data_IF_969800412766
#
_entry.id   IF_969800412766
#
_cell.length_a   1.000
_cell.length_b   1.000
_cell.length_c   1.000
_cell.angle_alpha   90.00
_cell.angle_beta   90.00
_cell.angle_gamma   90.00
#
_symmetry.space_group_name_H-M   'P 1'
#
loop_
_entity.id
_entity.type
_entity.pdbx_description
1 polymer ?
#
# COMPACT_ATOMS: atom_id res chain seq x y z
N UNK A 1 -4.09 21.17 -10.29
CA UNK A 1 -3.58 20.34 -9.07
C UNK A 1 -2.39 19.70 -9.39
N UNK A 2 -1.11 19.82 -8.96
CA UNK A 2 -0.09 19.03 -9.29
C UNK A 2 -0.31 16.85 -8.87
N UNK A 3 -0.34 16.80 -10.06
CA UNK A 3 -0.02 15.23 -9.98
C UNK A 3 0.82 14.79 -9.60
N UNK A 4 2.39 15.43 -9.94
CA UNK A 4 3.43 14.81 -9.19
C UNK A 4 3.44 14.95 -7.70
N UNK A 5 3.34 16.02 -7.29
CA UNK A 5 3.28 16.19 -5.75
C UNK A 5 2.52 15.27 -5.07
N UNK A 6 0.89 14.83 -5.59
CA UNK A 6 0.00 14.18 -4.86
C UNK A 6 0.68 12.65 -4.96
N UNK A 7 1.59 12.12 -6.55
CA UNK A 7 1.79 11.04 -6.41
C UNK A 7 3.07 10.76 -5.38
N UNK A 8 4.18 12.07 -5.21
CA UNK A 8 4.37 11.84 -3.60
C UNK A 8 4.49 12.11 -2.26
N UNK A 9 2.61 12.36 -2.10
CA UNK A 9 2.02 12.26 -0.89
C UNK A 9 1.85 10.50 -1.09
N UNK A 10 1.21 10.20 -1.96
CA UNK A 10 0.91 8.83 -1.91
C UNK A 10 2.28 8.12 -1.47
N UNK A 11 3.71 8.26 -2.01
CA UNK A 11 4.92 7.63 -2.13
C UNK A 11 4.93 7.71 -0.30
N UNK A 12 4.74 8.23 -0.14
CA UNK A 12 5.06 8.68 1.31
C UNK A 12 4.43 7.92 2.43
N UNK A 13 2.97 8.21 1.81
CA UNK A 13 1.69 7.04 2.46
C UNK A 13 2.31 5.44 2.26
N UNK A 14 2.13 5.22 1.21
CA UNK A 14 2.64 3.74 1.00
C UNK A 14 4.03 3.47 1.43
N UNK A 15 5.08 3.81 1.79
CA UNK A 15 6.47 4.22 2.64
C UNK A 15 5.78 4.16 4.26
N UNK A 16 5.12 4.17 4.39
CA UNK A 16 4.70 4.53 6.20
C UNK A 16 5.50 5.20 6.52
N UNK A 17 6.29 6.56 6.10
CA UNK A 17 7.37 7.05 6.60
C UNK A 17 7.23 7.46 7.13
N UNK A 18 7.38 7.53 8.63
CA UNK A 18 6.97 8.18 9.76
C UNK A 18 7.45 9.26 10.45
N UNK A 19 8.57 9.49 9.26
CA UNK A 19 9.34 11.03 9.94
C UNK A 19 8.34 12.32 9.30
N UNK A 20 7.24 11.54 8.39
CA UNK A 20 6.05 12.56 8.36
C UNK A 20 5.02 12.93 9.36
N UNK A 21 4.69 14.01 10.00
CA UNK A 21 3.22 13.84 11.00
C UNK A 21 2.29 14.01 10.07
N UNK A 22 2.16 14.01 9.09
CA UNK A 22 1.30 14.41 7.99
C UNK A 22 0.91 12.77 7.69
N UNK A 23 1.70 11.75 7.73
CA UNK A 23 1.85 10.65 7.25
C UNK A 23 0.86 9.56 8.81
N UNK A 24 1.45 9.89 9.85
CA UNK A 24 1.18 9.44 10.99
C UNK A 24 -0.08 9.79 11.21
N UNK A 25 -0.53 11.06 10.89
CA UNK A 25 -1.57 11.25 11.46
C UNK A 25 -2.90 10.89 10.54
N UNK A 26 -2.59 10.85 9.13
CA UNK A 26 -3.55 9.93 8.29
C UNK A 26 -3.57 8.66 8.87
N UNK A 27 -2.79 7.97 8.91
CA UNK A 27 -2.79 6.63 9.43
C UNK A 27 -3.44 6.20 10.37
N UNK A 28 -3.54 7.40 11.61
CA UNK A 28 -4.23 7.11 12.87
C UNK A 28 -5.66 7.31 12.88
N UNK A 29 -5.94 8.66 12.06
CA UNK A 29 -7.11 9.35 12.41
C UNK A 29 -8.21 8.97 10.96
N UNK A 30 -7.46 8.86 9.87
CA UNK A 30 -8.15 8.14 8.41
C UNK A 30 -7.81 6.95 7.66
N UNK A 31 -7.04 6.63 7.88
CA UNK A 31 -6.90 5.11 7.49
C UNK A 31 -7.16 4.10 8.52
N UNK A 32 -7.05 4.03 10.01
CA UNK A 32 -7.03 3.18 11.02
C UNK A 32 -7.01 1.88 10.56
N UNK A 33 -5.53 2.34 10.66
CA UNK A 33 -4.76 0.64 10.26
C UNK A 33 -4.85 -0.14 9.15
N UNK A 34 -6.02 0.59 8.43
CA UNK A 34 -5.97 -0.26 6.86
C UNK A 34 -4.58 0.53 5.91
N UNK A 35 -4.88 0.01 4.68
CA UNK A 35 -3.98 0.20 3.85
C UNK A 35 -4.65 1.25 3.17
N UNK A 36 -3.67 2.06 2.10
CA UNK A 36 -4.62 3.06 1.23
C UNK A 36 -5.17 2.52 -0.14
N UNK A 37 -4.97 1.58 0.05
CA UNK A 37 -5.03 0.58 -1.53
C UNK A 37 -6.64 -0.46 -0.58
N UNK A 38 -7.01 -0.26 0.56
CA UNK A 38 -7.85 -1.37 0.95
C UNK A 38 -8.78 -0.68 1.49
N UNK A 39 -8.71 0.59 1.55
CA UNK A 39 -9.66 1.66 1.82
C UNK A 39 -10.67 2.02 0.98
N UNK A 40 -11.93 2.08 1.69
CA UNK A 40 -13.03 2.38 0.68
C UNK A 40 -13.77 3.64 0.96
N UNK A 41 -13.16 4.89 2.05
CA UNK A 41 -13.82 5.78 2.65
C UNK A 41 -13.89 6.81 1.42
N UNK A 42 -15.21 7.87 1.12
CA UNK A 42 -15.12 8.89 0.34
C UNK A 42 -15.00 10.37 1.14
N UNK A 43 -15.40 9.86 2.19
CA UNK A 43 -15.68 10.80 3.14
C UNK A 43 -14.02 11.80 3.06
N UNK A 44 -14.34 12.93 2.93
CA UNK A 44 -12.71 13.96 2.88
C UNK A 44 -12.86 15.22 2.02
N UNK A 45 -11.95 15.50 2.53
CA UNK A 45 -11.72 16.92 1.81
C UNK A 45 -11.21 16.57 0.21
N UNK A 46 -11.68 17.34 -0.45
CA UNK A 46 -11.44 16.84 -2.42
C UNK A 46 -10.19 16.55 -2.94
N UNK A 47 -9.25 16.85 -2.20
CA UNK A 47 -7.86 16.48 -2.46
C UNK A 47 -7.76 15.16 -1.76
N UNK A 48 -7.81 14.84 -0.64
CA UNK A 48 -7.91 13.09 0.26
C UNK A 48 -8.87 12.41 -1.06
N UNK A 49 -10.19 12.80 -1.38
CA UNK A 49 -10.70 11.97 -2.98
C UNK A 49 -10.00 11.68 -4.26
N UNK A 50 -9.11 12.97 -4.60
CA UNK A 50 -8.24 12.67 -5.74
C UNK A 50 -7.20 12.38 -5.76
N UNK A 51 -6.55 11.86 -4.08
CA UNK A 51 -5.25 11.30 -3.75
C UNK A 51 -6.02 9.87 -3.91
N UNK A 52 -7.00 9.63 -3.22
CA UNK A 52 -7.55 8.09 -3.96
C UNK A 52 -7.86 7.63 -4.96
N UNK A 53 -8.41 8.55 -6.16
CA UNK A 53 -8.56 8.11 -7.21
C UNK A 53 -6.62 7.76 -8.03
N UNK A 54 -6.04 9.26 -7.28
CA UNK A 54 -4.56 9.04 -8.17
C UNK A 54 -3.47 7.43 -7.84
N UNK A 55 -4.17 6.72 -7.04
CA UNK A 55 -3.86 5.23 -6.25
C UNK A 55 -3.79 4.72 -7.82
N UNK A 56 -4.76 4.20 -8.23
CA UNK A 56 -5.19 3.19 -9.34
C UNK A 56 -4.10 3.21 -10.28
N UNK A 57 -3.63 4.42 -10.71
CA UNK A 57 -2.89 4.47 -11.70
C UNK A 57 -1.18 4.91 -11.27
N UNK A 58 -1.27 5.46 -9.98
CA UNK A 58 -0.03 5.45 -9.80
C UNK A 58 0.45 3.60 -9.60
N UNK A 59 -0.04 2.66 -9.02
CA UNK A 59 0.43 1.00 -9.72
C UNK A 59 0.39 1.26 -10.93
N UNK A 60 0.24 1.77 -12.13
CA UNK A 60 0.66 1.17 -13.17
C UNK A 60 1.64 1.65 -13.78
N UNK A 61 2.35 2.90 -12.93
CA UNK A 61 3.81 3.72 -13.19
C UNK A 61 4.59 3.64 -12.23
N UNK A 62 4.81 2.42 -10.95
CA UNK A 62 5.87 2.25 -10.26
C UNK A 62 5.61 0.86 -10.28
N UNK A 63 6.87 0.35 -10.48
CA UNK A 63 7.35 -1.22 -10.04
C UNK A 63 7.54 -1.30 -8.75
N UNK A 64 7.11 -1.95 -7.68
CA UNK A 64 7.03 -2.65 -6.41
C UNK A 64 8.04 -2.87 -6.64
N UNK A 65 9.21 -2.82 -6.23
CA UNK A 65 10.20 -3.71 -5.36
C UNK A 65 10.13 -3.69 -3.61
N UNK A 66 9.83 -5.02 -3.14
CA UNK A 66 9.72 -5.07 -1.92
C UNK A 66 10.42 -5.29 -1.00
N UNK A 67 11.52 -4.68 -0.44
CA UNK A 67 12.65 -5.01 0.57
C UNK A 67 12.39 -5.42 1.36
N UNK A 68 12.69 -5.91 2.86
CA UNK A 68 12.62 -6.21 3.70
C UNK A 68 10.85 -7.29 4.28
N UNK A 69 10.07 -6.88 3.35
CA UNK A 69 8.80 -7.04 3.71
C UNK A 69 7.92 -6.92 5.01
N UNK A 70 8.29 -5.78 5.79
CA UNK A 70 7.94 -5.88 7.38
C UNK A 70 6.86 -4.63 7.20
N UNK A 71 6.69 -3.93 5.95
CA UNK A 71 5.84 -2.66 6.21
C UNK A 71 4.82 -2.83 5.20
N UNK A 72 4.75 -4.44 3.93
CA UNK A 72 4.23 -4.29 3.20
C UNK A 72 2.71 -5.71 3.17
N UNK A 73 1.71 -5.65 3.65
CA UNK A 73 0.51 -6.19 3.58
C UNK A 73 0.87 -7.62 2.48
N UNK A 74 1.09 -8.56 2.96
CA UNK A 74 1.25 -9.57 2.18
C UNK A 74 -0.26 -10.00 0.87
N UNK A 75 -1.29 -9.82 1.95
CA UNK A 75 -2.64 -9.53 0.96
C UNK A 75 -3.05 -8.13 0.41
N UNK A 76 -2.68 -6.89 1.21
CA UNK A 76 -4.08 -6.11 0.59
C UNK A 76 -3.06 -5.17 -0.21
N UNK A 77 -1.74 -5.15 0.00
CA UNK A 77 -0.40 -3.94 -0.77
C UNK A 77 0.28 -4.65 -2.10
N UNK A 78 -0.41 -4.28 -3.55
CA UNK A 78 0.15 -4.40 -4.37
C UNK A 78 1.45 -4.63 -4.67
N UNK A 79 2.33 -5.77 -4.04
CA UNK A 79 3.55 -5.51 -3.92
C UNK A 79 3.55 -7.03 -5.48
N UNK A 80 2.38 -7.84 -6.45
CA UNK A 80 2.79 -8.44 -6.72
C UNK A 80 2.45 -7.64 -8.21
N UNK A 81 2.83 -8.10 -9.81
CA UNK A 81 2.25 -7.41 -10.65
C UNK A 81 1.08 -7.46 -10.52
N UNK A 82 0.72 -8.44 -10.74
CA UNK A 82 -1.07 -8.76 -11.10
C UNK A 82 -2.08 -8.29 -10.01
N UNK A 83 -1.43 -7.06 -8.88
CA UNK A 83 -2.31 -6.26 -7.83
C UNK A 83 -1.87 -7.62 -6.37
N UNK A 84 -2.97 -6.81 -5.41
CA UNK A 84 -3.03 -7.64 -4.41
C UNK A 84 -4.01 -8.97 -4.16
N UNK A 85 -2.48 -9.66 -3.50
CA UNK A 85 -3.41 -11.42 -3.50
C UNK A 85 -4.93 -11.96 -3.33
N UNK A 86 -5.24 -10.81 -2.31
CA UNK A 86 -6.50 -10.92 -1.63
C UNK A 86 -7.59 -11.10 -3.14
N UNK A 87 -7.57 -10.62 -3.87
CA UNK A 87 -8.19 -10.15 -5.00
C UNK A 87 -8.09 -12.03 -6.04
N UNK A 88 -6.87 -12.39 -6.01
CA UNK A 88 -6.74 -13.42 -6.85
C UNK A 88 -6.41 -14.93 -6.19
N UNK A 89 -6.20 -15.00 -4.98
CA UNK A 89 -6.38 -16.51 -4.49
C UNK A 89 -7.98 -16.13 -3.63
N UNK A 90 -9.06 -17.78 -4.66
CA UNK A 90 -9.94 -17.76 -4.16
C UNK A 90 -10.34 -18.35 -2.53
N UNK A 91 -10.75 -17.77 -1.56
CA UNK A 91 -10.49 -18.24 -0.19
C UNK A 91 -9.30 -17.66 0.10
N UNK A 92 -8.33 -17.08 -0.09
CA UNK A 92 -7.36 -16.06 0.36
C UNK A 92 -6.66 -16.44 1.69
N UNK A 93 -6.11 -15.88 2.72
CA UNK A 93 -5.80 -16.81 4.04
C UNK A 93 -6.44 -17.50 4.86
N UNK A 94 -7.54 -18.03 4.48
CA UNK A 94 -8.44 -19.13 5.20
C UNK A 94 -7.84 -20.65 4.10
N UNK A 95 -7.40 -20.33 3.38
CA UNK A 95 -7.11 -21.35 2.84
C UNK A 95 -5.41 -21.68 3.09
N UNK A 96 -4.58 -20.75 2.94
CA UNK A 96 -3.23 -20.76 3.15
C UNK A 96 -2.76 -20.60 4.43
N UNK A 97 -3.61 -20.79 5.45
CA UNK A 97 -3.57 -20.72 7.21
C UNK A 97 -2.76 -19.44 7.95
N UNK A 98 -2.86 -17.89 6.34
CA UNK A 98 -1.82 -17.11 6.93
C UNK A 98 -3.34 -16.10 7.41
N UNK A 99 -2.89 -15.24 7.79
CA UNK A 99 -3.91 -14.05 8.98
C UNK A 99 -4.08 -12.87 7.07
N UNK A 100 -5.09 -12.13 7.19
CA UNK A 100 -5.02 -11.16 6.31
C UNK A 100 -3.97 -10.13 6.71
N UNK A 101 -3.90 -10.11 8.51
CA UNK A 101 -2.81 -8.78 8.97
C UNK A 101 -1.48 -9.35 8.20
N UNK A 102 -1.03 -10.65 8.01
CA UNK A 102 0.05 -11.02 7.52
C UNK A 102 1.23 -10.06 6.62
N UNK A 103 2.60 -9.88 7.06
CA UNK A 103 3.23 -9.13 6.44
C UNK A 103 4.10 -9.81 5.72
N UNK A 104 4.35 -9.12 4.13
CA UNK A 104 5.08 -9.76 3.11
C UNK A 104 6.41 -10.54 3.38
N UNK A 105 6.92 -10.28 4.54
CA UNK A 105 8.53 -10.61 5.29
C UNK A 105 7.86 -12.50 5.91
N UNK A 106 7.15 -12.57 6.18
CA UNK A 106 6.45 -13.73 6.90
C UNK A 106 6.73 -14.78 5.35
N UNK A 107 6.51 -14.30 4.40
CA UNK A 107 6.73 -15.25 3.15
C UNK A 107 8.12 -15.56 2.43
N UNK A 108 8.52 -14.04 2.24
CA UNK A 108 9.59 -13.98 1.77
C UNK A 108 11.18 -14.03 2.55
N UNK A 109 11.59 -15.26 2.65
CA UNK A 109 13.39 -14.93 2.96
C UNK A 109 14.38 -14.62 2.25
N UNK A 110 14.32 -13.59 1.07
CA UNK A 110 15.20 -13.15 0.35
C UNK A 110 14.61 -11.76 0.11
N UNK A 111 16.19 -11.01 0.65
CA UNK A 111 16.21 -10.04 0.31
C UNK A 111 16.19 -9.37 -0.63
N UNK A 112 15.67 -8.72 -1.46
CA UNK A 112 15.59 -7.61 -3.31
C UNK A 112 16.21 -6.13 -2.53
N UNK A 113 16.77 -5.80 -2.73
CA UNK A 113 17.37 -4.43 -3.06
C UNK A 113 16.46 -3.48 -3.86
N UNK A 114 16.68 -1.82 -3.82
CA UNK A 114 15.65 -1.12 -4.46
C UNK A 114 17.18 -0.69 -5.78
N UNK A 115 16.48 -0.73 -6.87
CA UNK A 115 17.33 -0.08 -7.69
C UNK A 115 16.27 0.52 -8.81
N UNK A 116 16.30 2.05 -8.53
CA UNK A 116 15.23 2.76 -9.73
C UNK A 116 16.03 2.43 -11.00
N UNK A 117 14.79 2.25 -12.39
CA UNK A 117 15.94 3.08 -13.31
C UNK A 117 15.89 4.38 -13.77
#
# INVERSE_FOLDING_TARGET
>A
MNQALMAKHLWHLVKKKADSTWVAWIQQNRLKQQTIWSFHGFNGSWGWKKLLKLRNGFLTGVETKVGNGESFSLWLDPWHPDGPLIHKVLGGPRITGLSVDSWLNYCSSRVVELAFI
#
